data_IF_433490540554
#
_entry.id   IF_433490540554
#
_cell.length_a   1.000
_cell.length_b   1.000
_cell.length_c   1.000
_cell.angle_alpha   90.00
_cell.angle_beta   90.00
_cell.angle_gamma   90.00
#
_symmetry.space_group_name_H-M   'P 1'
#
loop_
_entity.id
_entity.type
_entity.pdbx_description
1 polymer ?
#
# COMPACT_ATOMS: atom_id res chain seq x y z
N UNK A 1 21.61 -0.21 -48.38
CA UNK A 1 21.08 -1.53 -47.72
C UNK A 1 20.03 -0.66 -47.11
N UNK A 2 18.63 -1.33 -47.45
CA UNK A 2 16.88 -1.06 -46.92
C UNK A 2 16.83 -1.52 -45.76
N UNK A 3 16.39 -1.36 -44.54
CA UNK A 3 15.22 -1.83 -43.96
C UNK A 3 14.57 -0.83 -42.65
N UNK A 4 13.98 0.78 -42.87
CA UNK A 4 12.85 0.84 -42.33
C UNK A 4 11.89 0.12 -41.43
N UNK A 5 11.08 0.90 -40.66
CA UNK A 5 9.78 1.23 -40.22
C UNK A 5 9.76 1.49 -38.83
N UNK A 6 9.21 2.60 -38.23
CA UNK A 6 8.07 3.63 -38.95
C UNK A 6 7.50 4.06 -38.01
N UNK A 7 7.75 5.50 -37.44
CA UNK A 7 6.36 6.54 -37.01
C UNK A 7 5.33 6.11 -37.42
N UNK A 8 4.23 6.35 -37.27
CA UNK A 8 2.82 6.99 -37.31
C UNK A 8 1.70 6.63 -36.27
N UNK A 9 1.16 7.36 -35.58
CA UNK A 9 -0.01 8.78 -36.11
C UNK A 9 -1.11 8.09 -36.10
N UNK A 10 -2.19 8.14 -35.03
CA UNK A 10 -3.31 7.72 -35.18
C UNK A 10 -3.78 8.89 -35.84
N UNK A 11 -4.66 9.10 -36.80
CA UNK A 11 -5.07 10.11 -37.71
C UNK A 11 -6.54 10.12 -37.39
N UNK A 12 -7.03 11.14 -37.26
CA UNK A 12 -8.38 12.01 -36.69
C UNK A 12 -9.52 11.00 -38.41
N UNK A 13 -11.02 11.14 -38.08
CA UNK A 13 -11.86 11.32 -39.19
C UNK A 13 -12.40 10.08 -39.45
N UNK A 14 -13.47 9.53 -39.36
CA UNK A 14 -14.59 8.59 -40.03
C UNK A 14 -16.43 8.59 -39.18
N UNK A 15 -16.70 9.81 -39.75
CA UNK A 15 -18.11 9.90 -40.14
C UNK A 15 -18.75 8.68 -40.51
N UNK A 16 -19.69 8.08 -39.77
CA UNK A 16 -20.60 7.12 -40.39
C UNK A 16 -21.87 7.58 -39.79
N UNK A 17 -22.86 8.20 -40.49
CA UNK A 17 -24.34 8.58 -40.42
C UNK A 17 -24.86 6.98 -40.76
N UNK A 18 -25.30 6.50 -39.63
CA UNK A 18 -26.28 5.34 -39.56
C UNK A 18 -28.09 6.17 -39.30
N UNK A 19 -28.82 6.54 -39.94
CA UNK A 19 -30.09 7.02 -39.70
C UNK A 19 -30.38 5.32 -39.02
N UNK A 20 -31.03 5.56 -37.67
CA UNK A 20 -31.85 4.42 -37.41
C UNK A 20 -33.45 4.70 -37.00
N UNK A 21 -34.35 4.26 -37.73
CA UNK A 21 -36.01 4.46 -37.08
C UNK A 21 -36.12 4.75 -36.07
N UNK A 22 -36.93 5.62 -35.55
CA UNK A 22 -37.61 5.83 -34.42
C UNK A 22 -38.82 4.44 -34.34
N UNK A 23 -38.16 3.79 -33.58
CA UNK A 23 -38.90 2.94 -32.47
C UNK A 23 -39.37 3.11 -31.20
N UNK A 24 -40.46 3.81 -31.08
CA UNK A 24 -41.00 4.20 -29.67
C UNK A 24 -41.25 3.04 -29.16
N UNK A 25 -40.47 2.47 -28.22
CA UNK A 25 -40.79 1.23 -27.44
C UNK A 25 -40.81 1.47 -25.93
N UNK A 26 -41.44 1.11 -24.94
CA UNK A 26 -42.04 1.70 -23.75
C UNK A 26 -40.42 1.09 -22.75
N UNK A 27 -41.45 2.74 -21.73
CA UNK A 27 -40.38 2.55 -20.37
C UNK A 27 -40.38 1.35 -20.17
N UNK A 28 -38.80 0.43 -19.83
CA UNK A 28 -38.71 -0.05 -18.69
C UNK A 28 -36.75 0.19 -18.09
N UNK A 29 -37.28 0.76 -16.87
CA UNK A 29 -36.17 0.97 -16.40
C UNK A 29 -34.71 0.01 -16.80
N UNK A 30 -33.30 1.35 -17.55
CA UNK A 30 -32.35 0.99 -17.30
C UNK A 30 -32.30 0.86 -16.29
N UNK A 31 -32.26 -0.04 -15.50
CA UNK A 31 -31.47 0.07 -13.63
C UNK A 31 -30.10 0.00 -14.09
N UNK A 32 -29.04 1.20 -14.03
CA UNK A 32 -27.71 1.48 -13.85
C UNK A 32 -27.04 0.01 -13.09
N UNK A 33 -26.86 -1.04 -14.37
CA UNK A 33 -26.14 -2.11 -14.07
C UNK A 33 -25.14 -1.37 -13.15
N UNK A 34 -24.20 -1.31 -12.38
CA UNK A 34 -23.09 -0.77 -11.79
C UNK A 34 -22.41 -2.06 -11.70
N UNK A 35 -21.50 -1.83 -13.05
CA UNK A 35 -20.62 -3.06 -13.38
C UNK A 35 -19.89 -2.58 -12.57
N UNK A 36 -20.09 -3.46 -11.24
CA UNK A 36 -18.99 -3.45 -10.39
C UNK A 36 -17.73 -4.03 -10.99
N UNK A 37 -16.66 -3.88 -11.21
CA UNK A 37 -15.76 -4.15 -12.04
C UNK A 37 -15.56 -6.27 -10.67
N UNK A 38 -15.55 -6.93 -11.46
CA UNK A 38 -15.66 -8.41 -10.48
C UNK A 38 -14.10 -8.87 -10.45
N UNK A 39 -13.66 -7.69 -9.06
CA UNK A 39 -12.85 -8.84 -8.81
C UNK A 39 -12.80 -10.22 -7.96
N UNK A 40 -11.74 -10.53 -7.63
CA UNK A 40 -12.24 -12.21 -7.14
C UNK A 40 -12.30 -11.83 -5.75
N UNK A 41 -13.59 -12.05 -4.72
CA UNK A 41 -13.89 -11.99 -3.19
C UNK A 41 -12.60 -12.57 -3.25
N UNK A 42 -12.51 -13.79 -3.02
CA UNK A 42 -10.94 -14.94 -2.37
C UNK A 42 -9.86 -14.03 -2.37
N UNK A 43 -9.61 -12.99 -3.67
CA UNK A 43 -8.22 -12.35 -3.67
C UNK A 43 -8.46 -11.00 -2.69
N UNK A 44 -9.79 -10.40 -2.65
CA UNK A 44 -10.12 -9.47 -1.93
C UNK A 44 -10.11 -9.60 -0.38
N UNK A 45 -10.47 -11.22 0.03
CA UNK A 45 -10.46 -11.30 1.13
C UNK A 45 -9.13 -11.38 2.03
N UNK A 46 -8.17 -12.29 1.13
CA UNK A 46 -6.71 -12.73 0.65
C UNK A 46 -5.92 -11.17 1.12
N UNK A 47 -6.17 -10.39 0.17
CA UNK A 47 -5.88 -9.08 0.24
C UNK A 47 -5.93 -8.23 1.59
N UNK A 48 -7.44 -8.38 2.52
CA UNK A 48 -7.56 -7.82 3.35
C UNK A 48 -6.83 -8.63 4.95
N UNK A 49 -6.84 -9.45 4.66
CA UNK A 49 -5.45 -9.84 5.61
C UNK A 49 -4.27 -9.87 5.95
N UNK A 50 -3.29 -9.60 4.51
CA UNK A 50 -2.31 -9.40 3.94
C UNK A 50 -1.62 -7.76 4.56
N UNK A 51 -3.04 -6.86 4.44
CA UNK A 51 -2.74 -5.95 5.09
C UNK A 51 -2.95 -5.54 6.41
N UNK A 52 -4.23 -6.24 7.17
CA UNK A 52 -3.82 -6.27 8.48
C UNK A 52 -2.67 -6.75 9.29
N UNK A 53 -1.68 -7.93 8.43
CA UNK A 53 -0.28 -8.23 9.02
C UNK A 53 0.66 -7.23 8.73
N UNK A 54 0.60 -6.66 7.87
CA UNK A 54 1.50 -5.27 7.11
C UNK A 54 1.17 -4.14 8.52
N UNK A 55 -0.21 -3.88 9.00
CA UNK A 55 -0.71 -3.44 9.59
C UNK A 55 0.12 -3.96 11.17
N UNK A 56 0.05 -4.87 11.48
CA UNK A 56 0.39 -5.25 13.09
C UNK A 56 2.02 -5.29 12.58
N UNK A 57 2.91 -5.62 11.82
CA UNK A 57 4.03 -5.77 11.25
C UNK A 57 4.72 -4.21 11.37
N UNK A 58 4.04 -2.98 10.91
CA UNK A 58 4.58 -2.13 10.64
C UNK A 58 4.44 -1.15 12.02
N UNK A 59 3.61 -1.74 12.88
CA UNK A 59 3.03 -1.13 14.70
C UNK A 59 4.58 -1.49 15.31
N UNK A 60 4.67 -3.20 15.30
CA UNK A 60 5.48 -3.68 16.17
C UNK A 60 7.11 -2.72 15.41
N UNK A 61 7.30 -2.55 14.13
CA UNK A 61 8.60 -2.04 13.81
C UNK A 61 9.15 -0.16 14.44
N UNK A 62 7.84 0.05 14.18
CA UNK A 62 7.20 1.89 14.73
C UNK A 62 7.94 1.88 15.98
N UNK A 63 7.29 1.10 17.22
CA UNK A 63 7.51 1.15 18.40
C UNK A 63 9.61 1.12 18.79
N UNK A 64 10.12 0.21 18.13
CA UNK A 64 11.25 -0.39 18.06
C UNK A 64 12.02 0.94 17.49
N UNK A 65 11.72 1.54 16.04
CA UNK A 65 12.22 2.66 15.39
C UNK A 65 12.13 3.88 16.35
N UNK A 66 10.92 4.35 16.58
CA UNK A 66 11.13 5.28 18.02
C UNK A 66 12.26 5.02 19.35
N UNK A 67 11.64 4.02 19.49
CA UNK A 67 13.04 3.70 20.64
C UNK A 67 14.26 4.24 20.33
N UNK A 68 14.69 3.27 18.99
CA UNK A 68 15.92 4.04 18.78
C UNK A 68 16.27 5.59 18.31
N UNK A 69 15.40 6.19 17.96
CA UNK A 69 15.04 7.45 17.50
C UNK A 69 15.59 8.26 18.96
N UNK A 70 15.01 7.96 20.24
CA UNK A 70 15.02 8.79 21.60
C UNK A 70 16.74 8.51 21.46
N UNK A 71 16.87 7.11 21.99
CA UNK A 71 17.73 6.86 22.57
C UNK A 71 19.33 6.98 21.56
N UNK A 72 19.33 7.41 20.12
CA UNK A 72 20.25 7.66 19.46
C UNK A 72 20.66 9.23 19.81
N UNK A 73 19.54 10.09 19.72
CA UNK A 73 19.50 11.24 20.20
C UNK A 73 20.08 11.69 21.66
N UNK A 74 19.58 10.93 22.60
CA UNK A 74 20.27 11.06 24.33
C UNK A 74 21.73 10.44 24.83
N UNK A 75 21.84 9.41 23.22
CA UNK A 75 23.15 8.63 23.42
C UNK A 75 22.91 7.44 24.86
N UNK A 76 21.86 7.40 24.54
CA UNK A 76 21.19 6.32 26.51
C UNK A 76 21.86 4.62 26.12
N UNK A 77 21.80 4.22 24.61
CA UNK A 77 21.98 2.78 24.94
C UNK A 77 23.83 2.53 24.20
N UNK A 78 23.77 1.52 24.40
CA UNK A 78 25.17 0.98 23.66
C UNK A 78 24.79 0.70 22.31
N UNK A 79 25.84 0.37 21.46
CA UNK A 79 25.67 -0.21 20.15
C UNK A 79 24.93 -1.60 20.21
N UNK A 80 25.01 -2.33 21.00
CA UNK A 80 24.65 -3.90 21.01
C UNK A 80 23.18 -3.68 21.14
N UNK A 81 22.71 -2.97 22.19
CA UNK A 81 21.23 -2.93 22.59
C UNK A 81 20.20 -2.37 21.00
N UNK A 82 21.13 -1.18 20.57
CA UNK A 82 21.01 -0.84 18.85
C UNK A 82 20.80 -1.50 17.84
N UNK A 83 22.18 -2.59 17.84
CA UNK A 83 22.14 -3.60 16.63
C UNK A 83 20.79 -4.52 17.13
N UNK A 84 20.50 -4.78 18.31
CA UNK A 84 19.20 -5.90 18.56
C UNK A 84 18.01 -5.30 18.25
N UNK A 85 17.88 -3.77 18.17
CA UNK A 85 16.75 -3.51 17.64
C UNK A 85 16.47 -2.88 16.19
N UNK A 86 18.10 -2.61 15.23
CA UNK A 86 17.77 -3.07 13.99
C UNK A 86 17.62 -3.90 13.66
N UNK A 87 17.82 -5.33 14.06
CA UNK A 87 17.80 -6.68 13.53
C UNK A 87 16.21 -6.97 14.08
N UNK A 88 15.70 -6.48 14.77
CA UNK A 88 14.31 -6.70 14.96
C UNK A 88 13.07 -6.10 13.77
N UNK A 89 13.40 -4.96 13.73
CA UNK A 89 12.99 -4.16 12.62
C UNK A 89 13.28 -4.74 11.23
N UNK A 90 14.47 -4.66 10.85
CA UNK A 90 14.57 -5.48 9.58
C UNK A 90 13.90 -7.17 9.68
N UNK A 91 13.87 -7.74 10.28
CA UNK A 91 12.79 -8.76 10.97
C UNK A 91 11.48 -8.46 10.10
N UNK A 92 10.72 -7.34 10.77
CA UNK A 92 9.54 -7.08 10.72
C UNK A 92 9.35 -6.33 9.08
N UNK A 93 10.29 -5.90 8.73
CA UNK A 93 10.34 -5.07 7.22
C UNK A 93 10.46 -6.61 6.52
N UNK A 94 10.98 -7.16 6.29
CA UNK A 94 11.52 -7.92 5.71
C UNK A 94 10.17 -8.91 5.33
N UNK A 95 9.30 -9.46 6.65
CA UNK A 95 7.90 -10.12 6.71
C UNK A 95 6.90 -9.19 6.11
N UNK A 96 6.92 -7.74 6.33
CA UNK A 96 6.27 -6.83 5.31
C UNK A 96 6.47 -6.47 3.82
N UNK A 97 7.35 -7.09 3.46
CA UNK A 97 8.09 -7.24 2.17
C UNK A 97 7.51 -8.75 1.64
N UNK A 98 7.35 -9.16 2.15
CA UNK A 98 6.52 -10.92 1.58
C UNK A 98 5.19 -10.85 1.34
N UNK A 99 4.66 -10.44 2.39
CA UNK A 99 3.04 -9.90 2.30
C UNK A 99 2.84 -8.78 1.19
N UNK A 100 3.50 -7.91 0.89
CA UNK A 100 3.48 -6.79 -0.35
C UNK A 100 3.96 -7.53 -1.53
N UNK A 101 4.85 -8.14 -1.37
CA UNK A 101 5.08 -9.32 -2.86
C UNK A 101 3.74 -9.91 -3.36
N UNK A 102 3.18 -10.97 -2.54
CA UNK A 102 1.88 -11.02 -2.78
C UNK A 102 0.73 -10.73 -2.67
N UNK A 103 0.52 -9.28 -2.11
CA UNK A 103 -0.59 -8.20 -2.71
C UNK A 103 -0.19 -7.75 -4.21
N UNK A 104 1.31 -7.47 -4.74
CA UNK A 104 1.47 -7.41 -5.75
C UNK A 104 0.96 -8.31 -6.98
N UNK A 105 1.52 -9.72 -6.67
CA UNK A 105 1.54 -10.41 -7.57
C UNK A 105 -0.37 -10.87 -7.61
N UNK A 106 -1.45 -10.59 -7.08
CA UNK A 106 -2.75 -11.10 -7.18
C UNK A 106 -3.35 -9.34 -7.19
N UNK A 107 -2.41 -8.39 -7.19
CA UNK A 107 -2.74 -6.83 -7.85
C UNK A 107 -4.25 -6.38 -8.49
N UNK A 108 -4.04 -7.42 -9.53
CA UNK A 108 -5.02 -7.41 -10.97
C UNK A 108 -6.20 -7.97 -10.76
N UNK A 109 -6.39 -8.80 -9.57
CA UNK A 109 -7.40 -9.34 -8.58
C UNK A 109 -8.48 -9.03 -7.51
N UNK A 110 -7.57 -7.82 -6.69
CA UNK A 110 -7.98 -7.60 -5.59
C UNK A 110 -9.03 -6.23 -5.96
N UNK A 111 -9.39 -5.63 -4.77
CA UNK A 111 -10.32 -4.39 -4.73
C UNK A 111 -9.70 -3.48 -4.84
N UNK A 112 -10.39 -2.27 -5.65
CA UNK A 112 -9.34 -0.95 -6.29
C UNK A 112 -9.09 -0.01 -4.83
N UNK A 113 -9.85 -0.60 -3.97
CA UNK A 113 -9.29 0.59 -2.62
C UNK A 113 -7.86 -0.42 -1.67
N UNK A 114 -7.73 -1.74 -2.32
CA UNK A 114 -6.79 -2.48 -1.96
C UNK A 114 -5.09 -2.47 -2.79
N UNK A 115 -5.61 -2.17 -4.50
CA UNK A 115 -4.75 -1.77 -5.04
C UNK A 115 -3.91 -0.26 -4.82
N UNK A 116 -5.02 0.29 -4.85
CA UNK A 116 -4.28 1.97 -3.91
C UNK A 116 -3.74 1.66 -2.83
N UNK A 117 -4.27 1.07 -1.40
CA UNK A 117 -3.36 0.43 -0.79
C UNK A 117 -2.00 0.59 -0.84
N UNK A 118 -1.70 -0.77 -1.55
CA UNK A 118 -0.36 -0.94 -1.72
C UNK A 118 0.24 -0.21 -2.96
N UNK A 119 0.00 0.88 -4.15
CA UNK A 119 0.23 1.78 -4.69
C UNK A 119 1.36 2.59 -3.59
N UNK A 120 0.18 2.90 -2.63
CA UNK A 120 1.01 3.93 -1.20
C UNK A 120 1.94 3.35 -0.28
N UNK A 121 1.65 1.80 0.25
CA UNK A 121 2.53 0.97 1.12
C UNK A 121 3.97 1.01 0.31
N UNK A 122 4.19 0.67 -0.88
CA UNK A 122 5.44 0.02 -1.23
C UNK A 122 6.62 1.02 -1.51
N UNK A 123 6.32 2.34 -1.78
CA UNK A 123 7.52 3.11 -1.45
C UNK A 123 8.07 3.05 -0.30
N UNK A 124 7.27 3.65 0.28
CA UNK A 124 7.34 3.67 1.98
C UNK A 124 8.32 2.57 2.57
N UNK A 125 7.70 1.64 2.01
CA UNK A 125 7.95 0.22 2.70
C UNK A 125 9.78 0.04 2.10
N UNK A 126 10.29 0.50 0.65
CA UNK A 126 11.02 0.13 0.29
C UNK A 126 11.97 1.68 0.78
N UNK A 127 11.87 2.54 0.92
CA UNK A 127 12.38 3.64 1.66
C UNK A 127 13.31 3.40 3.08
N UNK A 128 12.07 2.50 3.94
CA UNK A 128 12.21 2.19 5.05
C UNK A 128 13.14 1.18 5.53
N UNK A 129 13.39 0.03 4.50
CA UNK A 129 14.73 -1.13 4.21
C UNK A 129 15.87 -0.58 3.64
N UNK A 130 15.85 0.42 3.00
CA UNK A 130 16.81 1.74 3.08
C UNK A 130 17.43 2.12 3.47
N UNK A 131 16.63 2.82 4.71
CA UNK A 131 17.49 3.63 5.72
C UNK A 131 17.42 2.69 7.08
N UNK A 132 17.20 1.30 6.94
CA UNK A 132 17.37 0.67 7.88
C UNK A 132 19.13 -0.25 7.23
N UNK A 133 18.85 -0.91 6.11
CA UNK A 133 20.05 -1.69 5.91
C UNK A 133 21.10 -0.24 6.14
N UNK A 134 21.20 0.78 5.82
CA UNK A 134 21.93 2.07 5.89
C UNK A 134 22.30 2.53 7.70
N UNK A 135 21.56 2.42 8.29
CA UNK A 135 21.78 2.51 9.97
C UNK A 135 22.41 0.87 10.04
N UNK A 136 22.34 -0.19 9.77
CA UNK A 136 22.92 -1.41 9.90
C UNK A 136 24.50 -1.57 9.71
N UNK A 137 24.54 -0.67 8.65
CA UNK A 137 26.40 -0.76 8.14
C UNK A 137 26.94 0.39 8.40
N UNK A 138 26.16 1.68 9.35
CA UNK A 138 26.76 2.42 9.45
C UNK A 138 27.20 1.70 11.24
N UNK A 139 26.28 1.37 11.89
CA UNK A 139 26.39 0.87 12.92
C UNK A 139 27.64 -0.31 13.29
N UNK A 140 27.39 -0.74 12.04
CA UNK A 140 28.83 -2.11 11.96
C UNK A 140 30.04 -1.12 12.22
N UNK A 141 30.88 -0.47 11.18
CA UNK A 141 31.32 0.48 11.07
C UNK A 141 31.89 1.59 11.71
N UNK A 142 30.98 1.96 12.81
CA UNK A 142 30.98 2.73 13.66
C UNK A 142 30.02 2.92 14.89
N UNK A 143 30.46 1.51 15.64
CA UNK A 143 30.13 1.47 16.79
C UNK A 143 30.15 2.42 18.06
N UNK A 144 30.90 3.61 17.96
CA UNK A 144 31.03 4.36 19.16
C UNK A 144 29.97 5.99 18.61
N UNK A 145 29.81 6.42 17.43
CA UNK A 145 29.68 7.25 17.07
C UNK A 145 27.76 7.75 16.40
N UNK A 146 27.42 6.62 17.52
CA UNK A 146 25.82 6.32 16.91
C UNK A 146 24.91 7.88 17.42
N UNK A 147 25.21 8.93 17.85
CA UNK A 147 25.02 10.33 17.70
C UNK A 147 25.22 10.96 16.51
N UNK A 148 26.33 10.97 16.19
CA UNK A 148 26.23 11.74 14.76
C UNK A 148 25.04 11.82 14.01
N UNK A 149 24.71 12.56 12.93
CA UNK A 149 23.57 13.11 11.95
C UNK A 149 23.28 11.90 10.99
N UNK A 150 24.69 11.63 10.43
CA UNK A 150 24.50 10.58 9.71
C UNK A 150 23.68 9.56 10.10
N UNK A 151 23.66 8.66 10.93
CA UNK A 151 23.37 7.50 12.39
C UNK A 151 21.75 8.32 12.38
N UNK A 152 21.51 9.37 13.15
CA UNK A 152 20.17 10.04 13.77
C UNK A 152 19.73 10.45 12.57
N UNK A 153 19.80 10.90 11.57
CA UNK A 153 18.96 11.20 10.76
C UNK A 153 18.12 10.02 9.90
N UNK A 154 18.93 8.93 9.30
CA UNK A 154 18.93 7.51 9.04
C UNK A 154 17.64 6.92 10.11
N UNK A 155 17.67 6.66 11.54
CA UNK A 155 16.90 6.49 12.43
C UNK A 155 15.42 7.21 12.35
N UNK A 156 15.45 8.48 12.69
CA UNK A 156 14.63 9.18 12.42
C UNK A 156 13.90 9.09 11.05
N UNK A 157 14.39 8.80 9.75
CA UNK A 157 13.60 8.48 8.48
C UNK A 157 12.91 7.17 8.45
N UNK A 158 13.54 5.98 9.20
CA UNK A 158 13.02 4.35 10.10
C UNK A 158 11.85 5.11 10.39
N UNK A 159 11.54 5.57 11.56
CA UNK A 159 10.65 6.24 12.40
C UNK A 159 9.16 6.68 11.28
N UNK A 160 9.95 7.92 10.85
CA UNK A 160 9.09 8.37 9.85
C UNK A 160 7.97 7.56 8.80
N UNK A 161 9.04 6.94 7.98
CA UNK A 161 8.10 5.78 6.91
C UNK A 161 7.84 4.64 7.50
N UNK A 162 8.17 3.73 8.59
CA UNK A 162 7.71 3.04 9.18
C UNK A 162 5.78 3.47 9.75
N UNK A 163 5.93 4.68 10.38
CA UNK A 163 4.46 5.41 10.54
C UNK A 163 3.63 5.67 9.54
N UNK A 164 4.45 5.87 8.34
CA UNK A 164 3.56 6.04 7.03
C UNK A 164 3.03 4.84 6.69
N UNK A 165 3.43 3.67 6.47
CA UNK A 165 2.78 2.66 6.41
C UNK A 165 1.86 2.28 7.07
N UNK A 166 2.09 2.75 8.71
CA UNK A 166 1.10 1.67 9.72
C UNK A 166 0.00 2.71 9.68
N UNK A 167 0.04 4.24 9.31
CA UNK A 167 -0.99 4.83 9.18
C UNK A 167 -1.53 4.75 8.04
N UNK A 168 -1.10 4.52 7.17
CA UNK A 168 -1.85 4.45 5.21
C UNK A 168 -2.48 3.03 5.41
N UNK A 169 -1.77 1.89 6.09
CA UNK A 169 -2.59 0.86 6.18
C UNK A 169 -3.42 0.85 7.18
N UNK A 170 -3.76 1.38 8.00
CA UNK A 170 -4.60 1.54 8.97
C UNK A 170 -6.11 2.19 8.24
N UNK A 171 -5.84 3.27 7.45
CA UNK A 171 -6.38 4.19 7.10
C UNK A 171 -7.39 3.23 6.25
N UNK A 172 -6.77 2.52 5.02
CA UNK A 172 -7.35 1.85 4.08
C UNK A 172 -8.32 0.58 4.50
N UNK A 173 -7.92 0.10 5.46
CA UNK A 173 -8.31 -1.06 6.55
C UNK A 173 -9.83 -0.21 7.04
N UNK A 174 -10.07 0.96 7.78
CA UNK A 174 -11.03 1.78 8.00
C UNK A 174 -11.62 2.15 7.40
N UNK A 175 -11.54 2.46 6.17
CA UNK A 175 -12.20 2.67 4.96
C UNK A 175 -13.17 1.26 4.05
N UNK A 176 -12.17 0.49 4.12
CA UNK A 176 -12.78 -1.01 3.53
C UNK A 176 -14.07 -1.65 4.53
N UNK A 177 -13.54 -1.20 6.10
CA UNK A 177 -15.03 -1.56 6.91
C UNK A 177 -15.83 -0.76 6.52
N UNK A 178 -15.43 0.60 6.87
CA UNK A 178 -16.56 1.59 6.60
C UNK A 178 -17.79 1.17 5.22
N UNK A 179 -17.44 1.02 4.10
CA UNK A 179 -17.34 0.75 3.14
C UNK A 179 -18.67 -0.30 2.87
N UNK A 180 -18.27 -1.47 3.57
CA UNK A 180 -18.78 -2.61 3.91
C UNK A 180 -20.28 -2.20 4.82
N UNK A 181 -20.16 -1.61 5.85
CA UNK A 181 -20.98 -1.43 6.30
C UNK A 181 -22.07 -0.67 5.77
N UNK A 182 -21.76 0.12 5.01
CA UNK A 182 -22.66 1.00 4.13
C UNK A 182 -23.25 0.38 3.23
N UNK A 183 -22.79 -0.73 3.17
CA UNK A 183 -23.60 -1.62 1.33
C UNK A 183 -24.62 -2.25 2.29
N UNK A 184 -24.33 -2.75 3.64
CA UNK A 184 -24.90 -3.70 4.21
C UNK A 184 -26.29 -2.49 4.67
N UNK A 185 -25.80 -1.41 5.07
CA UNK A 185 -27.60 -0.54 5.46
C UNK A 185 -27.95 -0.50 4.01
N UNK A 186 -27.71 -0.37 3.20
CA UNK A 186 -28.27 0.27 1.77
C UNK A 186 -29.45 -0.94 1.45
N UNK A 187 -28.97 -2.51 1.50
CA UNK A 187 -29.34 -3.32 1.31
C UNK A 187 -30.50 -3.69 2.02
N UNK A 188 -30.48 -3.45 3.49
CA UNK A 188 -31.72 -3.62 4.58
C UNK A 188 -32.60 -2.46 4.31
N UNK A 189 -32.04 -1.45 3.78
CA UNK A 189 -33.50 -0.61 3.48
C UNK A 189 -34.03 -0.09 2.54
N UNK A 190 -33.54 -1.07 1.28
CA UNK A 190 -34.17 -2.02 -0.27
C UNK A 190 -34.68 -3.24 0.33
N UNK A 191 -34.63 -3.89 0.99
CA UNK A 191 -35.27 -4.78 1.53
C UNK A 191 -36.65 -4.65 2.08
N UNK A 192 -36.26 -3.67 3.45
CA UNK A 192 -37.20 -3.00 4.58
C UNK A 192 -38.25 -2.50 3.88
N UNK A 193 -38.52 -2.13 2.45
CA UNK A 193 -39.29 -0.82 1.96
C UNK A 193 -39.87 -1.08 0.72
N UNK A 194 -39.56 -2.75 0.77
CA UNK A 194 -40.47 -3.67 -0.48
C UNK A 194 -41.33 -4.48 0.47
#
# INVERSE_FOLDING_TARGET
MSKILGKIGWGVLGTLFLVAPLSASNSNQEAMVRTTPAYNWAYAEEASGLLKQIRSLSFQAAEKADLLNIASRRNSLDWRSHAVQLDEIKTHINAMGEKLDRLQEIGGMIAPWQQKAVERIVPAAAALAGHTEGAIVFLNEHRIRLWTPTYTDRVKAMSEHVDEINNTVSTFLDYGKTSEQLNGLEIQIEYAGA
#
